data_IF_876724951555
#
_entry.id   IF_876724951555
#
_cell.length_a   1.000
_cell.length_b   1.000
_cell.length_c   1.000
_cell.angle_alpha   90.00
_cell.angle_beta   90.00
_cell.angle_gamma   90.00
#
_symmetry.space_group_name_H-M   'P 1'
#
loop_
_entity.id
_entity.type
_entity.pdbx_description
1 polymer ?
#
# COMPACT_ATOMS: atom_id res chain seq x y z
N UNK A 1 -19.87 1.61 6.30
CA UNK A 1 -18.71 2.12 6.33
C UNK A 1 -17.23 1.31 5.82
N UNK A 2 -17.47 -0.08 5.87
CA UNK A 2 -16.54 -1.38 5.17
C UNK A 2 -16.31 -1.14 3.92
N UNK A 3 -17.29 -0.53 3.28
CA UNK A 3 -17.46 -0.30 1.38
C UNK A 3 -16.94 1.01 1.10
N UNK A 4 -17.26 1.84 2.10
CA UNK A 4 -16.80 3.12 1.98
C UNK A 4 -15.12 3.22 2.06
N UNK A 5 -14.40 2.56 2.86
CA UNK A 5 -13.41 2.53 3.59
C UNK A 5 -12.48 1.79 2.34
N UNK A 6 -13.08 0.84 1.78
CA UNK A 6 -12.45 0.17 0.86
C UNK A 6 -12.16 1.31 -0.66
N UNK A 7 -13.42 2.15 -0.94
CA UNK A 7 -13.01 3.07 -1.72
C UNK A 7 -11.91 3.88 -1.92
N UNK A 8 -12.25 4.91 -0.60
CA UNK A 8 -11.17 5.18 0.10
C UNK A 8 -9.39 4.98 -0.10
N UNK A 9 -9.13 3.72 0.49
CA UNK A 9 -8.22 3.19 0.17
C UNK A 9 -7.57 2.33 -1.21
N UNK A 10 -8.53 2.33 -2.24
CA UNK A 10 -8.52 2.75 -3.97
C UNK A 10 -7.97 4.14 -4.31
N UNK A 11 -8.96 5.28 -3.92
CA UNK A 11 -8.54 6.23 -4.06
C UNK A 11 -7.21 6.81 -3.96
N UNK A 12 -6.47 6.35 -2.31
CA UNK A 12 -5.36 6.71 -1.87
C UNK A 12 -4.02 6.04 -2.45
N UNK A 13 -4.27 4.67 -3.10
CA UNK A 13 -3.60 3.68 -4.24
C UNK A 13 -3.65 4.69 -5.36
N UNK A 14 -4.99 5.21 -5.72
CA UNK A 14 -4.28 5.80 -7.42
C UNK A 14 -3.79 6.95 -7.04
N UNK A 15 -3.76 7.91 -6.19
CA UNK A 15 -2.98 8.91 -5.60
C UNK A 15 -1.47 8.99 -5.39
N UNK A 16 -1.13 7.84 -4.43
CA UNK A 16 0.15 7.11 -4.86
C UNK A 16 0.77 7.20 -6.05
N UNK A 17 0.16 6.47 -6.92
CA UNK A 17 0.75 6.02 -8.18
C UNK A 17 0.76 7.38 -8.78
N UNK A 18 -0.08 8.59 -8.81
CA UNK A 18 0.00 9.87 -9.84
C UNK A 18 1.34 10.28 -8.75
N UNK A 19 1.65 10.30 -7.61
CA UNK A 19 2.45 11.12 -7.13
C UNK A 19 4.05 10.54 -7.89
N UNK A 20 3.93 8.82 -7.49
CA UNK A 20 5.22 8.09 -8.04
C UNK A 20 5.45 8.65 -9.78
N UNK A 21 4.46 9.05 -10.44
CA UNK A 21 4.53 9.73 -11.79
C UNK A 21 5.44 11.00 -11.39
N UNK A 22 4.68 11.93 -10.90
CA UNK A 22 5.52 12.95 -10.60
C UNK A 22 6.55 13.10 -10.08
N UNK A 23 7.01 11.76 -9.11
CA UNK A 23 8.30 11.50 -8.37
C UNK A 23 9.16 11.60 -9.64
N UNK A 24 8.76 10.77 -11.07
CA UNK A 24 9.57 10.35 -11.83
C UNK A 24 9.90 11.19 -12.80
N UNK A 25 9.18 12.64 -12.63
CA UNK A 25 9.38 13.41 -13.81
C UNK A 25 10.24 14.67 -13.17
N UNK A 26 10.09 14.84 -11.61
CA UNK A 26 10.79 15.38 -11.00
C UNK A 26 12.32 15.06 -10.58
N UNK A 27 12.34 13.94 -9.83
CA UNK A 27 13.60 13.26 -9.67
C UNK A 27 13.99 11.51 -9.87
N UNK A 28 13.84 11.60 -11.35
CA UNK A 28 13.76 10.02 -11.99
C UNK A 28 15.02 8.97 -10.99
N UNK A 29 16.11 9.21 -11.16
CA UNK A 29 16.65 8.61 -9.94
C UNK A 29 15.93 7.91 -8.92
N UNK A 30 15.75 8.80 -8.06
CA UNK A 30 14.86 8.71 -6.86
C UNK A 30 13.75 7.26 -7.07
N UNK A 31 13.35 7.73 -8.01
CA UNK A 31 11.76 6.82 -8.52
C UNK A 31 12.22 5.56 -9.38
N UNK A 32 13.44 5.23 -9.25
CA UNK A 32 14.00 4.18 -9.84
C UNK A 32 14.66 3.45 -9.52
N UNK A 33 15.54 4.03 -7.98
CA UNK A 33 16.22 3.21 -6.88
C UNK A 33 15.02 2.07 -5.53
N UNK A 34 15.57 0.91 -5.96
CA UNK A 34 14.59 0.02 -5.31
C UNK A 34 14.69 0.01 -3.59
N UNK A 35 16.06 0.98 -3.01
CA UNK A 35 16.16 1.20 -1.99
C UNK A 35 15.14 2.58 -1.30
N UNK A 36 14.90 3.31 -2.18
CA UNK A 36 14.05 4.70 -1.85
C UNK A 36 12.66 4.07 -2.17
N UNK A 37 11.66 4.17 -0.86
CA UNK A 37 10.31 3.69 -1.05
C UNK A 37 9.81 5.27 -1.93
N UNK A 38 9.26 5.62 -3.03
CA UNK A 38 9.06 6.40 -3.48
C UNK A 38 7.65 7.35 -3.15
N UNK A 39 6.66 6.70 -2.10
CA UNK A 39 5.62 7.68 -1.21
C UNK A 39 5.80 7.42 0.11
N UNK A 40 6.97 7.01 0.60
CA UNK A 40 7.06 7.24 2.06
C UNK A 40 7.28 8.58 2.65
N UNK A 41 7.13 8.39 3.82
CA UNK A 41 6.83 10.05 4.58
C UNK A 41 8.31 10.93 4.35
N UNK A 42 9.25 10.37 4.43
CA UNK A 42 10.66 11.18 3.96
C UNK A 42 10.44 11.36 2.44
N UNK A 43 10.50 10.42 1.65
CA UNK A 43 10.14 10.87 0.34
C UNK A 43 8.93 12.32 -0.27
N UNK A 44 8.27 11.96 0.44
CA UNK A 44 7.23 13.09 0.83
C UNK A 44 7.93 14.65 0.54
N UNK A 45 8.69 14.32 2.08
CA UNK A 45 8.88 15.33 2.73
C UNK A 45 10.58 16.31 1.73
N UNK A 46 11.07 15.34 1.58
CA UNK A 46 12.16 16.03 0.68
C UNK A 46 11.30 16.37 -0.77
N UNK A 47 10.66 15.98 -1.44
CA UNK A 47 9.97 16.56 -2.77
C UNK A 47 9.48 17.79 -2.16
N UNK A 48 8.58 18.36 -0.87
CA UNK A 48 8.07 19.60 -0.12
C UNK A 48 9.60 20.68 -0.04
N UNK A 49 10.26 19.66 0.17
CA UNK A 49 12.10 21.10 0.98
C UNK A 49 12.27 21.52 -0.19
N UNK A 50 12.63 20.89 -1.32
CA UNK A 50 13.51 21.01 -2.73
C UNK A 50 12.96 21.11 -3.77
N UNK A 51 12.57 22.49 -3.99
CA UNK A 51 11.79 22.71 -5.21
C UNK A 51 12.33 22.14 -6.42
N UNK A 52 13.62 21.79 -7.09
CA UNK A 52 14.77 21.72 -7.80
C UNK A 52 15.22 20.17 -7.49
N UNK A 53 15.42 19.53 -8.49
CA UNK A 53 16.47 17.98 -8.09
C UNK A 53 17.77 18.85 -8.27
N UNK A 54 18.36 19.68 -8.41
CA UNK A 54 19.74 20.32 -8.70
C UNK A 54 19.98 20.86 -6.83
N UNK A 55 18.98 21.73 -6.28
CA UNK A 55 18.54 21.91 -4.58
C UNK A 55 18.90 20.22 -3.71
N UNK A 56 18.36 19.73 -3.96
CA UNK A 56 18.35 17.93 -3.51
C UNK A 56 19.57 17.58 -4.02
N UNK A 57 20.48 17.72 -4.88
CA UNK A 57 21.65 17.08 -5.51
C UNK A 57 22.78 17.51 -4.57
N UNK A 58 22.66 19.16 -4.27
CA UNK A 58 23.73 19.90 -3.72
C UNK A 58 23.88 20.70 -2.31
N UNK A 59 22.47 20.04 -1.96
CA UNK A 59 22.23 20.11 -0.64
C UNK A 59 23.46 19.04 -0.06
N UNK A 60 23.75 20.25 1.03
CA UNK A 60 24.76 19.86 2.25
C UNK A 60 24.53 18.47 3.16
N UNK A 61 25.76 17.68 3.28
CA UNK A 61 25.18 16.21 3.72
C UNK A 61 24.83 16.18 5.44
N UNK A 62 25.09 16.63 5.83
CA UNK A 62 24.92 16.96 7.30
C UNK A 62 23.61 17.31 7.79
N UNK A 63 23.04 18.58 6.78
CA UNK A 63 21.43 18.47 6.82
C UNK A 63 20.52 18.20 6.13
N UNK A 64 21.10 17.51 5.07
CA UNK A 64 20.48 16.08 4.35
C UNK A 64 19.91 14.75 4.99
N UNK A 65 20.99 14.61 6.14
CA UNK A 65 21.47 13.51 7.00
C UNK A 65 20.37 13.68 8.32
N UNK A 66 20.27 14.74 8.86
CA UNK A 66 19.27 15.47 9.91
C UNK A 66 18.11 15.06 9.55
N UNK A 67 17.84 15.73 8.29
CA UNK A 67 16.34 15.77 7.76
C UNK A 67 15.67 14.68 7.55
N UNK A 68 16.89 13.54 7.45
CA UNK A 68 16.70 11.97 6.60
C UNK A 68 15.76 11.68 7.96
N UNK A 69 16.80 11.98 9.56
CA UNK A 69 16.70 11.09 10.46
C UNK A 69 15.67 11.40 10.83
N UNK A 70 15.17 12.87 10.90
CA UNK A 70 14.18 13.48 11.30
C UNK A 70 12.60 13.12 10.80
N UNK A 71 12.36 13.07 10.00
CA UNK A 71 11.27 12.58 9.02
C UNK A 71 11.39 11.29 8.71
N UNK A 72 12.73 10.02 9.20
CA UNK A 72 12.52 8.90 8.87
C UNK A 72 11.94 8.62 10.63
N UNK A 73 11.84 8.81 11.49
CA UNK A 73 11.44 9.10 13.15
C UNK A 73 11.98 7.59 13.09
N UNK A 74 13.24 7.52 13.30
CA UNK A 74 13.95 6.25 13.84
C UNK A 74 13.76 4.95 12.61
N UNK A 75 13.31 4.95 11.59
CA UNK A 75 13.08 3.87 10.74
C UNK A 75 14.16 3.61 9.94
N UNK A 76 15.30 4.79 9.88
CA UNK A 76 16.54 3.91 9.16
C UNK A 76 17.89 3.93 9.87
N UNK A 77 18.20 2.66 9.85
CA UNK A 77 19.26 2.34 10.74
C UNK A 77 20.60 2.96 10.66
N UNK A 78 20.43 3.83 9.28
CA UNK A 78 21.70 4.32 8.57
C UNK A 78 20.86 5.67 7.89
N UNK A 79 20.61 6.85 8.45
CA UNK A 79 20.49 7.98 7.99
C UNK A 79 21.61 8.72 6.60
N UNK A 80 22.53 8.47 7.30
CA UNK A 80 23.96 9.16 6.29
C UNK A 80 23.82 8.22 4.90
N UNK A 81 23.78 6.94 5.37
CA UNK A 81 23.88 6.41 4.17
C UNK A 81 22.89 6.43 3.29
N UNK A 82 21.14 6.51 4.14
CA UNK A 82 20.00 7.13 3.22
C UNK A 82 20.20 8.72 2.30
N UNK A 83 21.16 9.60 2.87
CA UNK A 83 20.85 10.70 2.56
C UNK A 83 21.92 10.31 1.20
N UNK A 84 22.90 10.18 1.17
CA UNK A 84 23.72 9.93 0.40
C UNK A 84 23.16 8.97 -1.00
N UNK A 85 22.39 8.28 -0.61
CA UNK A 85 21.70 7.82 -1.82
C UNK A 85 21.01 8.56 -2.43
N UNK A 86 19.81 9.12 -1.51
CA UNK A 86 18.70 9.91 -2.42
C UNK A 86 19.96 11.29 -3.13
N UNK A 87 20.78 11.92 -2.30
CA UNK A 87 21.98 12.53 -3.30
C UNK A 87 22.36 11.60 -4.52
N UNK A 88 23.13 10.97 -4.50
CA UNK A 88 23.08 9.91 -5.49
C UNK A 88 22.31 10.03 -6.65
N UNK A 89 21.17 9.59 -6.41
CA UNK A 89 19.87 9.71 -7.22
C UNK A 89 19.43 10.50 -7.71
N UNK A 90 19.73 11.98 -7.25
CA UNK A 90 19.27 13.10 -7.28
C UNK A 90 20.14 13.76 -8.30
N UNK A 91 21.73 13.46 -8.69
CA UNK A 91 22.52 13.24 -9.25
C UNK A 91 22.40 13.21 -10.74
N UNK A 92 21.55 12.07 -10.70
CA UNK A 92 21.93 10.90 -11.39
C UNK A 92 20.33 11.56 -12.30
N UNK A 93 19.69 11.87 -11.65
CA UNK A 93 18.32 12.57 -12.48
C UNK A 93 18.62 12.89 -13.92
N UNK A 94 17.24 13.34 -14.78
CA UNK A 94 16.95 13.86 -15.83
C UNK A 94 16.82 15.76 -14.81
N UNK A 95 16.98 16.66 -15.62
CA UNK A 95 17.21 18.28 -15.45
C UNK A 95 15.41 18.78 -16.28
N UNK A 96 14.48 19.50 -15.81
CA UNK A 96 13.69 19.58 -16.26
C UNK A 96 13.68 20.98 -16.32
N UNK A 97 13.39 21.72 -17.41
CA UNK A 97 12.90 23.48 -17.70
C UNK A 97 12.38 23.99 -16.35
N UNK A 98 12.59 24.89 -16.17
CA UNK A 98 11.90 26.02 -15.13
C UNK A 98 10.38 25.47 -15.23
N UNK A 99 9.81 25.97 -16.50
CA UNK A 99 8.71 26.08 -16.43
C UNK A 99 7.99 25.02 -16.70
N UNK A 100 8.77 23.67 -16.76
CA UNK A 100 8.23 22.43 -16.78
C UNK A 100 8.17 21.26 -14.96
N UNK A 101 8.83 21.79 -14.56
CA UNK A 101 9.54 21.79 -13.11
C UNK A 101 8.40 22.58 -12.20
N UNK A 102 7.84 23.66 -12.50
CA UNK A 102 7.02 24.60 -11.60
C UNK A 102 5.49 23.98 -11.88
N UNK A 103 5.42 23.24 -12.57
CA UNK A 103 4.30 22.45 -13.03
C UNK A 103 3.85 21.31 -12.63
N UNK A 104 5.14 20.75 -12.73
CA UNK A 104 5.18 19.54 -11.69
C UNK A 104 5.11 19.20 -10.34
N UNK A 105 5.72 20.63 -9.72
CA UNK A 105 5.67 20.57 -8.11
C UNK A 105 4.34 20.99 -7.69
N UNK A 106 3.42 21.99 -9.02
CA UNK A 106 2.32 22.10 -8.40
C UNK A 106 1.91 20.87 -8.14
N UNK A 107 1.56 20.36 -9.13
CA UNK A 107 0.43 18.86 -9.45
C UNK A 107 1.14 18.10 -8.28
N UNK A 108 2.17 18.11 -8.13
CA UNK A 108 2.44 17.01 -6.79
C UNK A 108 2.40 17.98 -5.47
N UNK A 109 1.90 19.07 -5.07
CA UNK A 109 1.71 19.70 -4.03
C UNK A 109 0.22 18.78 -4.07
N UNK A 110 -0.59 19.17 -5.32
CA UNK A 110 -2.01 19.13 -4.91
C UNK A 110 -2.01 17.09 -4.38
N UNK A 111 -1.27 16.44 -5.27
CA UNK A 111 -1.44 14.89 -4.96
C UNK A 111 -1.10 14.56 -3.28
N UNK A 112 0.39 15.13 -2.88
CA UNK A 112 0.39 15.16 -1.78
C UNK A 112 -1.36 15.40 -0.81
N UNK A 113 -1.43 16.63 -0.81
CA UNK A 113 -2.78 17.55 -0.24
C UNK A 113 -3.40 16.49 -0.10
N UNK A 114 -4.02 15.81 -1.14
CA UNK A 114 -5.01 14.65 -1.58
C UNK A 114 -4.86 13.22 -0.82
N UNK A 115 -3.84 13.20 -0.87
CA UNK A 115 -2.76 11.69 -0.34
C UNK A 115 -2.98 11.73 1.48
N UNK A 116 -2.95 13.29 1.85
CA UNK A 116 -3.41 13.38 2.96
C UNK A 116 -4.30 13.38 3.62
N UNK A 117 -5.47 14.23 3.00
CA UNK A 117 -6.64 14.08 3.29
C UNK A 117 -7.58 12.47 3.11
N UNK A 118 -6.83 11.31 2.18
CA UNK A 118 -7.01 10.49 1.78
C UNK A 118 -6.77 9.45 3.26
N UNK A 119 -5.64 9.94 3.52
CA UNK A 119 -5.15 8.95 4.94
C UNK A 119 -6.05 9.71 6.17
N UNK A 120 -6.80 10.62 6.33
CA UNK A 120 -7.35 11.05 7.25
C UNK A 120 -8.36 10.51 7.23
N UNK A 121 -9.70 10.36 6.42
CA UNK A 121 -11.07 9.73 5.79
C UNK A 121 -10.40 7.93 6.40
N UNK A 122 -9.06 7.75 6.49
CA UNK A 122 -9.35 6.08 6.44
C UNK A 122 -9.19 6.23 8.12
N UNK A 123 -8.53 6.88 8.74
CA UNK A 123 -8.33 6.65 10.38
C UNK A 123 -10.10 7.31 10.71
N UNK A 124 -10.48 8.22 9.83
CA UNK A 124 -11.86 8.28 10.51
C UNK A 124 -13.03 6.74 10.23
N UNK A 125 -12.75 6.68 9.32
CA UNK A 125 -13.14 5.98 8.67
C UNK A 125 -13.40 3.94 9.92
N UNK A 126 -11.68 3.58 10.38
CA UNK A 126 -11.37 2.72 10.89
C UNK A 126 -11.78 3.09 12.33
N UNK A 127 -11.67 4.04 12.67
CA UNK A 127 -12.58 4.70 14.10
C UNK A 127 -14.19 4.29 13.91
N UNK A 128 -15.08 4.69 13.41
CA UNK A 128 -16.38 4.40 12.90
C UNK A 128 -16.59 2.78 12.57
N UNK A 129 -15.72 2.21 11.99
CA UNK A 129 -15.77 1.04 12.08
C UNK A 129 -15.42 -0.38 13.37
N UNK A 130 -14.15 0.40 13.94
CA UNK A 130 -14.18 -0.30 15.36
C UNK A 130 -15.19 -0.17 16.55
N UNK A 131 -15.86 1.12 16.59
CA UNK A 131 -16.71 1.28 17.44
C UNK A 131 -18.35 0.52 17.06
N UNK A 132 -18.47 0.37 15.77
CA UNK A 132 -19.95 -0.67 15.55
C UNK A 132 -19.13 -1.98 15.68
N UNK A 133 -17.79 -2.66 15.61
CA UNK A 133 -17.45 -3.77 15.72
C UNK A 133 -17.83 -4.66 16.95
N UNK A 134 -17.80 -3.27 18.32
CA UNK A 134 -17.51 -4.03 19.52
C UNK A 134 -18.70 -4.39 20.10
N UNK A 135 -19.78 -4.33 18.97
CA UNK A 135 -20.89 -4.83 19.81
C UNK A 135 -21.26 -6.34 18.95
N UNK A 136 -20.63 -6.65 17.89
CA UNK A 136 -20.71 -8.35 17.07
C UNK A 136 -20.09 -8.58 17.74
N UNK A 137 -20.67 -9.94 18.47
CA UNK A 137 -19.88 -10.90 18.13
C UNK A 137 -19.62 -12.02 17.48
N UNK A 138 -17.85 -11.89 17.57
CA UNK A 138 -17.42 -12.53 16.09
C UNK A 138 -15.96 -13.55 17.19
N UNK A 139 -15.12 -14.59 16.17
CA UNK A 139 -14.27 -15.29 16.66
C UNK A 139 -12.91 -14.58 15.67
N UNK A 140 -12.84 -13.48 14.89
CA UNK A 140 -12.26 -13.61 13.91
C UNK A 140 -10.94 -12.69 14.15
N UNK A 141 -11.08 -12.17 15.35
CA UNK A 141 -9.96 -10.80 16.07
C UNK A 141 -9.43 -12.23 17.14
N UNK A 142 -9.24 -13.59 17.49
CA UNK A 142 -8.79 -14.37 18.04
C UNK A 142 -7.64 -14.84 17.13
N UNK A 143 -7.89 -14.60 15.82
CA UNK A 143 -6.36 -14.44 14.76
C UNK A 143 -5.98 -13.74 14.93
N UNK A 144 -3.90 -14.14 14.94
CA UNK A 144 -3.32 -13.20 15.32
C UNK A 144 -2.97 -12.40 13.76
N UNK A 145 -3.03 -11.57 13.68
CA UNK A 145 -3.14 -10.09 12.65
C UNK A 145 -4.19 -10.14 11.99
N UNK A 146 -5.46 -10.43 12.32
CA UNK A 146 -7.09 -10.19 12.19
C UNK A 146 -7.20 -9.15 13.23
N UNK A 147 -7.35 -7.80 12.30
CA UNK A 147 -7.85 -6.79 13.21
C UNK A 147 -8.94 -6.41 13.21
N UNK A 148 -9.51 -5.91 13.92
CA UNK A 148 -11.41 -4.92 14.36
C UNK A 148 -11.98 -5.09 12.42
N UNK A 149 -11.00 -3.86 11.89
CA UNK A 149 -11.49 -3.33 10.69
C UNK A 149 -11.37 -4.52 9.25
N UNK A 150 -10.71 -5.71 9.75
CA UNK A 150 -10.89 -6.58 8.69
C UNK A 150 -11.90 -8.09 9.32
N UNK A 151 -11.64 -8.14 10.34
CA UNK A 151 -12.89 -8.72 11.10
C UNK A 151 -14.48 -7.87 10.52
N UNK A 152 -14.59 -7.02 10.11
CA UNK A 152 -15.55 -6.41 10.19
C UNK A 152 -15.97 -6.21 9.02
N UNK A 153 -15.09 -6.16 8.22
CA UNK A 153 -15.38 -6.00 6.48
C UNK A 153 -15.71 -7.83 6.49
N UNK A 154 -15.19 -8.45 7.00
CA UNK A 154 -15.55 -10.02 6.39
C UNK A 154 -16.83 -10.20 7.17
N UNK A 155 -17.19 -9.91 8.41
CA UNK A 155 -18.37 -10.05 8.71
C UNK A 155 -19.74 -9.55 8.08
N UNK A 156 -19.37 -8.17 7.44
CA UNK A 156 -20.04 -7.48 6.70
C UNK A 156 -20.54 -7.84 5.49
N UNK A 157 -19.34 -8.32 4.70
CA UNK A 157 -19.35 -9.01 3.36
C UNK A 157 -20.02 -10.87 3.06
N UNK A 158 -19.39 -11.19 4.45
CA UNK A 158 -20.17 -12.46 4.89
C UNK A 158 -21.76 -12.77 4.90
N UNK A 159 -22.06 -11.75 5.82
CA UNK A 159 -23.23 -11.82 6.35
C UNK A 159 -23.44 -13.36 7.80
N UNK A 160 -24.66 -14.00 7.25
CA UNK A 160 -24.87 -15.58 7.49
C UNK A 160 -23.87 -16.60 6.65
N UNK A 161 -22.80 -16.98 7.86
CA UNK A 161 -21.85 -18.26 7.68
C UNK A 161 -22.62 -19.33 6.84
N UNK A 162 -24.08 -19.93 7.89
CA UNK A 162 -24.55 -20.91 7.40
C UNK A 162 -25.17 -20.53 5.82
N UNK A 163 -25.12 -19.89 5.11
CA UNK A 163 -25.41 -19.46 3.89
C UNK A 163 -24.63 -20.33 3.25
N UNK A 164 -23.38 -21.00 3.53
CA UNK A 164 -22.64 -21.20 2.95
C UNK A 164 -22.31 -22.58 3.30
N UNK A 165 -21.94 -23.60 2.31
CA UNK A 165 -21.95 -25.46 2.53
C UNK A 165 -20.96 -25.36 2.93
N UNK A 166 -19.56 -24.71 2.53
CA UNK A 166 -18.38 -24.54 2.61
C UNK A 166 -17.41 -23.69 2.29
N UNK A 167 -16.16 -23.64 3.24
CA UNK A 167 -15.13 -22.79 2.93
C UNK A 167 -14.82 -22.82 1.55
N UNK A 168 -15.09 -23.66 0.65
CA UNK A 168 -14.40 -24.13 -0.80
C UNK A 168 -16.04 -22.83 -1.42
N UNK A 169 -17.28 -22.76 -0.76
CA UNK A 169 -17.89 -22.08 -1.44
C UNK A 169 -17.96 -20.21 -1.18
N UNK A 170 -17.64 -19.82 0.33
CA UNK A 170 -17.02 -18.60 0.40
C UNK A 170 -15.66 -18.14 -0.21
N UNK A 171 -14.92 -19.08 -0.96
CA UNK A 171 -13.68 -18.51 -1.55
C UNK A 171 -14.33 -18.07 -3.14
N UNK A 172 -15.45 -19.08 -3.57
CA UNK A 172 -15.80 -18.95 -4.51
C UNK A 172 -16.58 -17.54 -4.78
N UNK A 173 -17.59 -17.26 -3.77
CA UNK A 173 -18.74 -16.02 -3.31
C UNK A 173 -17.16 -14.85 -3.26
N UNK A 174 -16.32 -15.06 -3.14
CA UNK A 174 -15.17 -13.51 -2.76
C UNK A 174 -14.47 -13.65 -4.28
N UNK A 175 -14.57 -14.64 -5.19
CA UNK A 175 -13.90 -14.81 -6.26
C UNK A 175 -12.43 -15.15 -6.52
N UNK A 176 -11.58 -15.57 -5.06
CA UNK A 176 -10.85 -16.68 -5.01
C UNK A 176 -10.58 -17.97 -5.42
N UNK A 177 -11.25 -18.40 -6.66
CA UNK A 177 -10.93 -19.55 -7.36
C UNK A 177 -9.99 -19.32 -8.38
N UNK A 178 -9.71 -20.24 -9.43
CA UNK A 178 -8.83 -20.26 -10.39
C UNK A 178 -8.96 -20.89 -11.49
N UNK A 179 -9.26 -20.31 -12.64
CA UNK A 179 -9.50 -21.13 -14.25
C UNK A 179 -8.97 -22.75 -14.00
N UNK A 180 -9.82 -23.50 -14.19
CA UNK A 180 -9.14 -24.85 -14.85
C UNK A 180 -9.03 -25.22 -16.30
N UNK A 181 -8.29 -24.92 -16.96
CA UNK A 181 -8.22 -25.44 -18.64
C UNK A 181 -7.75 -26.47 -18.34
N UNK A 182 -8.44 -27.84 -18.49
CA UNK A 182 -8.34 -29.38 -19.32
C UNK A 182 -8.81 -29.21 -20.27
N UNK A 183 -8.32 -29.74 -21.33
CA UNK A 183 -9.33 -30.84 -22.31
C UNK A 183 -7.93 -31.82 -23.01
N UNK A 184 -8.99 -32.89 -22.62
CA UNK A 184 -8.12 -34.11 -23.22
C UNK A 184 -7.05 -34.15 -21.94
N UNK A 185 -5.56 -34.35 -22.45
CA UNK A 185 -4.09 -34.72 -21.67
C UNK A 185 -3.76 -33.73 -21.37
N UNK A 186 -4.32 -32.28 -22.03
CA UNK A 186 -3.84 -31.11 -22.19
C UNK A 186 -4.11 -30.46 -20.54
N UNK A 187 -3.18 -30.12 -19.76
CA UNK A 187 -3.50 -29.19 -18.32
C UNK A 187 -2.50 -27.83 -18.59
N UNK A 188 -3.14 -26.57 -18.62
CA UNK A 188 -2.33 -25.43 -18.65
C UNK A 188 -1.30 -25.25 -17.47
N UNK A 189 -0.48 -24.88 -17.64
CA UNK A 189 0.79 -24.16 -16.48
C UNK A 189 0.26 -23.58 -15.85
N UNK A 190 -0.43 -22.21 -16.62
CA UNK A 190 -0.59 -20.78 -15.57
C UNK A 190 -2.52 -21.06 -15.45
N UNK A 191 -3.04 -20.79 -14.54
CA UNK A 191 -4.02 -20.74 -14.44
C UNK A 191 -4.09 -19.41 -13.56
N UNK A 192 -5.28 -18.93 -14.09
CA UNK A 192 -5.66 -16.96 -13.54
C UNK A 192 -7.17 -17.10 -12.96
N UNK A 193 -6.78 -15.95 -11.57
CA UNK A 193 -7.57 -15.99 -10.58
C UNK A 193 -9.46 -15.71 -11.09
N UNK A 194 -10.14 -16.27 -10.98
CA UNK A 194 -11.40 -15.30 -12.10
C UNK A 194 -11.43 -14.20 -11.72
N UNK A 195 -11.64 -13.33 -10.01
CA UNK A 195 -11.79 -12.36 -9.83
C UNK A 195 -13.08 -11.84 -10.26
N UNK A 196 -14.06 -13.11 -10.43
CA UNK A 196 -15.49 -12.90 -10.38
C UNK A 196 -16.19 -12.86 -8.93
N UNK A 197 -17.06 -12.25 -9.04
CA UNK A 197 -17.48 -12.43 -7.13
C UNK A 197 -17.37 -11.10 -6.49
N UNK A 198 -17.29 -11.08 -4.84
CA UNK A 198 -17.38 -10.09 -3.99
C UNK A 198 -16.05 -9.56 -3.92
N UNK A 199 -15.99 -8.37 -4.39
CA UNK A 199 -14.48 -7.67 -4.29
C UNK A 199 -14.38 -7.57 -3.20
N UNK A 200 -14.97 -6.82 -2.27
CA UNK A 200 -15.19 -6.41 -0.65
C UNK A 200 -14.42 -7.77 0.12
N UNK A 201 -14.97 -8.22 -0.10
CA UNK A 201 -14.89 -9.53 0.79
C UNK A 201 -13.47 -10.37 0.19
N UNK A 202 -12.98 -10.14 -1.26
CA UNK A 202 -11.96 -10.83 -1.53
C UNK A 202 -11.20 -9.64 -1.19
N UNK A 203 -11.22 -8.41 -0.91
CA UNK A 203 -9.90 -7.67 -0.43
C UNK A 203 -9.87 -7.70 1.12
N UNK A 204 -10.87 -7.51 1.79
CA UNK A 204 -10.59 -8.28 3.32
C UNK A 204 -9.72 -9.50 3.92
N UNK A 205 -10.45 -10.53 2.45
CA UNK A 205 -9.71 -11.84 3.23
C UNK A 205 -8.38 -11.94 2.43
N UNK A 206 -8.16 -11.22 1.81
CA UNK A 206 -6.45 -11.09 1.16
C UNK A 206 -5.55 -10.44 1.72
N UNK A 207 -6.17 -8.94 2.61
CA UNK A 207 -5.19 -8.07 3.55
C UNK A 207 -5.23 -9.00 4.68
N UNK A 208 -6.32 -9.41 4.87
CA UNK A 208 -6.04 -10.49 6.46
C UNK A 208 -5.77 -11.51 6.31
N UNK A 209 -5.15 -11.94 5.01
CA UNK A 209 -3.79 -13.07 4.79
C UNK A 209 -2.62 -12.56 5.13
N UNK A 210 -2.39 -11.70 4.16
CA UNK A 210 -1.14 -10.80 4.00
C UNK A 210 -0.68 -10.76 5.70
N UNK A 211 -1.80 -9.96 6.87
CA UNK A 211 -1.61 -9.82 8.22
C UNK A 211 -0.65 -11.32 8.68
N UNK A 212 -2.05 -12.24 8.21
CA UNK A 212 -1.93 -13.46 9.19
C UNK A 212 -0.39 -13.79 9.41
N UNK A 213 -0.16 -13.89 8.17
CA UNK A 213 1.63 -14.54 7.10
C UNK A 213 2.49 -14.02 8.32
N UNK A 214 2.65 -12.99 8.87
CA UNK A 214 3.21 -11.68 9.12
C UNK A 214 3.32 -12.43 10.97
N UNK A 215 2.08 -12.46 11.22
CA UNK A 215 2.08 -12.34 12.84
C UNK A 215 1.50 -13.50 13.21
N UNK A 216 1.52 -15.14 12.06
CA UNK A 216 1.29 -16.50 12.52
C UNK A 216 2.37 -17.09 12.07
N UNK A 217 3.57 -18.22 13.31
CA UNK A 217 4.37 -18.47 12.53
C UNK A 217 3.89 -19.84 11.87
N UNK A 218 2.57 -20.31 11.68
CA UNK A 218 2.54 -21.54 10.98
C UNK A 218 2.00 -21.34 9.95
N UNK A 219 0.81 -20.18 9.30
CA UNK A 219 1.07 -19.57 8.15
C UNK A 219 1.73 -19.05 7.33
N UNK A 220 2.94 -18.23 8.51
CA UNK A 220 4.39 -18.19 7.79
C UNK A 220 4.56 -19.47 7.38
N UNK A 221 5.13 -20.22 7.93
CA UNK A 221 5.99 -21.68 7.63
C UNK A 221 4.73 -22.16 6.55
N UNK A 222 3.74 -22.56 6.10
CA UNK A 222 2.74 -22.42 4.75
C UNK A 222 2.63 -22.02 3.75
N UNK A 223 3.07 -20.47 4.29
CA UNK A 223 3.08 -19.76 2.77
C UNK A 223 4.67 -20.24 2.47
N UNK A 224 5.98 -20.35 2.84
CA UNK A 224 6.77 -20.61 3.07
C UNK A 224 7.13 -21.71 2.15
N UNK A 225 6.52 -22.96 2.60
CA UNK A 225 6.80 -24.23 1.86
C UNK A 225 5.42 -23.81 0.08
N UNK A 226 4.73 -22.94 0.07
CA UNK A 226 4.07 -22.84 -1.07
C UNK A 226 4.81 -22.36 -2.19
N UNK A 227 5.09 -21.36 -1.85
CA UNK A 227 6.25 -20.23 -2.67
C UNK A 227 7.62 -19.95 -2.00
#
# INVERSE_FOLDING_TARGET
LTRARFDVIQNLTREKQRFANYLFLKCSGMAQDKGIQNTSATTIALMERFETVDNLANADLDDLTAFVAETGRGRFADPESTAKAVQAAARGSYRLPKTVNDTVNQAMAVSIASMRALKEQVKVLDKAIEQQFEIIPNTLTSIPGVGKVYSAGIIAEIGDIHRFASQASVAKFAGLVWTQHQSGEFEAEHSRMIKSGNRYLRYYLLEAANSVRRCDSEFRRYYDLKF
#
